data_IF_722618113332
#
_entry.id   IF_722618113332
#
_cell.length_a   1.000
_cell.length_b   1.000
_cell.length_c   1.000
_cell.angle_alpha   90.00
_cell.angle_beta   90.00
_cell.angle_gamma   90.00
#
_symmetry.space_group_name_H-M   'P 1'
#
loop_
_entity.id
_entity.type
_entity.pdbx_description
1 polymer ?
#
# COMPACT_ATOMS: atom_id res chain seq x y z
N UNK A 1 6.92 -7.74 8.21
CA UNK A 1 6.87 -6.68 9.26
C UNK A 1 5.70 -5.62 8.51
N UNK A 2 4.51 -5.20 9.70
CA UNK A 2 3.48 -4.07 8.94
C UNK A 2 3.90 -3.03 10.31
N UNK A 3 3.69 -1.88 10.15
CA UNK A 3 3.98 -1.00 11.11
C UNK A 3 4.00 0.22 10.38
N UNK A 4 3.03 0.63 11.07
CA UNK A 4 2.11 2.27 11.37
C UNK A 4 2.40 3.19 12.46
N UNK A 5 1.00 4.23 12.26
CA UNK A 5 1.36 5.21 13.10
C UNK A 5 0.49 5.38 14.51
N UNK A 6 1.14 5.23 15.53
CA UNK A 6 0.38 5.56 16.78
C UNK A 6 -0.23 7.11 17.33
N UNK A 7 -1.45 7.05 15.88
CA UNK A 7 -2.09 8.08 16.06
C UNK A 7 -3.35 7.89 17.58
N UNK A 8 -3.37 9.25 18.06
CA UNK A 8 -4.22 9.50 18.99
C UNK A 8 -5.43 10.15 18.54
N UNK A 9 -6.33 8.98 18.30
CA UNK A 9 -7.70 9.13 17.12
C UNK A 9 -8.39 9.97 18.38
N UNK A 10 -8.56 9.32 19.71
CA UNK A 10 -9.54 10.34 20.79
C UNK A 10 -8.67 11.53 20.91
N UNK A 11 -7.54 12.11 20.29
CA UNK A 11 -7.46 13.32 20.45
C UNK A 11 -7.66 14.50 19.07
N UNK A 12 -7.61 13.41 18.11
CA UNK A 12 -7.73 14.04 16.66
C UNK A 12 -9.36 14.28 16.45
N UNK A 13 -9.92 13.48 17.24
CA UNK A 13 -11.81 13.37 16.85
C UNK A 13 -12.07 15.00 17.62
N UNK A 14 -11.46 15.93 18.95
CA UNK A 14 -11.61 16.87 19.28
C UNK A 14 -11.69 18.03 18.66
N UNK A 15 -11.12 18.01 16.89
CA UNK A 15 -11.39 18.92 16.11
C UNK A 15 -12.86 18.63 15.34
N UNK A 16 -14.23 19.03 15.80
CA UNK A 16 -15.33 19.43 15.48
C UNK A 16 -15.53 19.43 13.47
N UNK A 17 -14.26 20.03 13.35
CA UNK A 17 -14.05 19.84 11.52
C UNK A 17 -14.25 18.93 10.99
N UNK A 18 -13.56 17.76 11.66
CA UNK A 18 -12.84 16.62 11.38
C UNK A 18 -13.14 15.35 11.69
N UNK A 19 -13.67 15.42 12.75
CA UNK A 19 -14.47 14.61 14.07
C UNK A 19 -15.59 13.91 13.09
N UNK A 20 -16.18 14.02 12.20
CA UNK A 20 -16.97 13.10 11.50
C UNK A 20 -15.97 11.98 10.93
N UNK A 21 -15.16 12.57 9.99
CA UNK A 21 -14.33 11.57 8.68
C UNK A 21 -13.12 11.07 9.55
N UNK A 22 -12.75 11.29 10.68
CA UNK A 22 -11.90 10.45 11.60
C UNK A 22 -12.64 9.64 11.81
N UNK A 23 -13.77 9.70 12.42
CA UNK A 23 -14.71 8.85 12.72
C UNK A 23 -15.48 7.43 12.10
N UNK A 24 -15.55 8.22 11.14
CA UNK A 24 -16.64 7.29 9.93
C UNK A 24 -15.07 6.07 9.27
N UNK A 25 -13.77 7.38 9.83
CA UNK A 25 -12.36 5.87 8.96
C UNK A 25 -12.30 4.88 10.11
N UNK A 26 -12.31 4.60 11.16
CA UNK A 26 -12.62 3.47 11.89
C UNK A 26 -11.41 2.99 12.25
N UNK A 27 -10.54 3.92 12.42
CA UNK A 27 -8.92 4.08 12.64
C UNK A 27 -8.52 3.06 14.18
N UNK A 28 -9.21 3.10 15.13
CA UNK A 28 -9.11 1.86 15.69
C UNK A 28 -9.34 0.82 15.91
N UNK A 29 -10.31 0.62 15.27
CA UNK A 29 -10.90 -0.95 14.65
C UNK A 29 -10.00 -1.45 13.55
N UNK A 30 -9.72 -0.52 12.57
CA UNK A 30 -8.26 -0.76 11.82
C UNK A 30 -7.30 -1.38 12.48
N UNK A 31 -6.34 -0.91 13.37
CA UNK A 31 -5.79 -1.47 14.27
C UNK A 31 -5.76 -2.15 15.12
N UNK A 32 -6.99 -2.82 15.02
CA UNK A 32 -7.18 -3.89 16.01
C UNK A 32 -7.02 -5.41 15.18
N UNK A 33 -7.80 -4.74 13.48
CA UNK A 33 -7.63 -6.15 12.59
C UNK A 33 -5.92 -5.89 12.33
N UNK A 34 -5.52 -5.40 12.40
CA UNK A 34 -3.94 -5.27 11.58
C UNK A 34 -3.25 -6.26 12.65
N UNK A 35 -3.52 -5.79 13.83
CA UNK A 35 -2.85 -7.03 14.94
C UNK A 35 -3.51 -8.45 15.08
N UNK A 36 -4.97 -8.20 14.66
CA UNK A 36 -5.24 -10.22 14.93
C UNK A 36 -4.89 -10.60 13.39
N UNK A 37 -5.05 -10.14 12.36
CA UNK A 37 -4.11 -10.62 11.25
C UNK A 37 -2.57 -10.65 11.34
N UNK A 38 -2.01 -10.13 12.07
CA UNK A 38 -0.95 -10.02 12.14
C UNK A 38 -0.25 -11.33 13.18
N UNK A 39 -1.20 -11.37 13.85
CA UNK A 39 -1.00 -12.77 14.94
C UNK A 39 -0.79 -13.76 13.60
N UNK A 40 -2.28 -14.43 12.68
CA UNK A 40 -2.61 -15.40 11.94
C UNK A 40 -1.78 -15.40 11.14
N UNK A 41 -0.56 -14.56 10.57
CA UNK A 41 0.29 -14.40 9.20
C UNK A 41 1.69 -15.19 9.84
N UNK A 42 1.73 -15.16 10.88
CA UNK A 42 3.05 -14.47 11.66
C UNK A 42 3.83 -13.41 11.03
N UNK A 43 3.06 -12.00 11.23
CA UNK A 43 3.68 -10.77 10.90
C UNK A 43 3.73 -9.97 12.33
N UNK A 44 5.14 -9.47 12.58
CA UNK A 44 5.35 -8.43 13.47
C UNK A 44 4.34 -7.21 13.10
N UNK A 45 3.27 -6.51 13.98
CA UNK A 45 2.73 -5.43 13.62
C UNK A 45 3.30 -4.47 14.75
N UNK A 46 3.99 -3.37 14.31
CA UNK A 46 4.39 -2.12 15.18
C UNK A 46 4.26 -0.91 14.77
N UNK A 47 3.28 0.18 16.05
CA UNK A 47 3.22 1.25 15.93
C UNK A 47 4.30 1.77 16.34
N UNK A 48 4.45 3.15 15.85
CA UNK A 48 5.77 4.38 16.03
C UNK A 48 4.93 5.31 16.16
N UNK A 49 5.60 6.40 16.88
CA UNK A 49 5.27 7.74 17.27
C UNK A 49 5.06 8.43 15.69
N UNK A 50 3.96 9.04 15.36
CA UNK A 50 3.50 9.85 13.86
C UNK A 50 4.70 11.06 14.20
N UNK A 51 5.07 11.81 15.22
CA UNK A 51 5.86 12.50 15.50
C UNK A 51 6.77 13.21 14.30
N UNK A 52 6.06 13.99 13.52
CA UNK A 52 6.82 14.51 12.05
C UNK A 52 7.70 13.55 10.85
N UNK A 53 6.81 12.28 11.17
CA UNK A 53 6.73 11.68 10.09
C UNK A 53 6.75 12.39 8.58
N UNK A 54 5.55 12.93 8.20
CA UNK A 54 5.74 13.56 6.76
C UNK A 54 6.34 14.87 6.72
N UNK A 55 7.15 15.74 7.69
CA UNK A 55 8.03 16.29 7.78
C UNK A 55 9.58 16.61 7.93
N UNK A 56 10.22 15.59 8.39
CA UNK A 56 11.34 14.85 8.25
C UNK A 56 12.06 14.39 7.18
N UNK A 57 12.63 14.77 6.18
CA UNK A 57 12.92 13.86 5.09
C UNK A 57 13.66 12.38 5.53
N UNK A 58 13.06 11.89 4.57
CA UNK A 58 13.34 10.44 4.39
C UNK A 58 14.76 9.58 4.02
N UNK A 59 15.45 10.57 3.08
CA UNK A 59 16.47 10.81 2.69
C UNK A 59 17.35 11.26 3.61
N UNK A 60 17.49 12.50 4.00
CA UNK A 60 18.67 13.21 5.00
C UNK A 60 18.24 13.77 6.30
N UNK A 61 17.19 13.51 7.04
CA UNK A 61 16.43 13.34 7.96
C UNK A 61 16.15 14.94 8.71
N UNK A 62 16.20 15.91 7.25
CA UNK A 62 16.31 17.56 7.46
C UNK A 62 14.81 17.57 7.61
N UNK A 63 14.37 18.71 8.78
CA UNK A 63 12.81 19.15 8.97
C UNK A 63 12.40 19.58 7.92
N UNK A 64 11.04 19.28 7.01
CA UNK A 64 10.49 20.24 6.17
C UNK A 64 8.91 20.90 6.40
N UNK A 65 9.00 21.64 7.34
CA UNK A 65 7.79 22.03 7.96
C UNK A 65 6.24 22.45 6.72
N UNK A 66 5.86 21.83 6.21
CA UNK A 66 4.40 22.47 4.97
C UNK A 66 3.19 22.08 5.72
N UNK A 67 2.13 22.04 5.48
CA UNK A 67 0.69 22.33 5.87
C UNK A 67 0.02 20.96 5.67
N UNK A 68 -1.05 21.13 5.83
CA UNK A 68 -1.90 19.39 5.86
C UNK A 68 -2.52 19.49 3.90
N UNK A 69 -1.96 20.54 3.56
CA UNK A 69 -2.60 20.71 1.74
C UNK A 69 -1.54 19.98 0.88
N UNK A 70 -0.06 20.46 1.45
CA UNK A 70 1.13 19.89 0.59
C UNK A 70 1.12 18.72 1.38
N UNK A 71 0.93 18.69 -0.84
CA UNK A 71 1.13 16.82 -1.16
C UNK A 71 2.64 16.29 -1.33
N UNK A 72 3.42 16.91 -2.07
CA UNK A 72 4.67 17.11 -2.13
C UNK A 72 5.54 17.06 -1.20
N UNK A 73 6.69 16.15 -0.79
CA UNK A 73 8.04 16.22 0.44
C UNK A 73 8.99 17.00 -1.02
N UNK A 74 9.29 18.31 -1.26
CA UNK A 74 10.41 18.41 -1.65
C UNK A 74 11.26 18.78 -0.41
N UNK A 75 12.62 18.26 -0.20
CA UNK A 75 13.81 18.71 0.72
C UNK A 75 14.64 19.46 0.05
N UNK A 76 14.36 20.80 0.50
CA UNK A 76 15.85 21.86 0.35
C UNK A 76 17.31 21.53 0.41
N UNK A 77 17.18 19.98 1.60
CA UNK A 77 18.39 19.78 2.17
C UNK A 77 19.27 18.99 0.99
N UNK A 78 19.02 17.78 0.29
CA UNK A 78 19.33 16.49 0.08
C UNK A 78 18.34 16.77 -1.72
N UNK A 79 17.79 17.59 -1.75
CA UNK A 79 16.58 17.94 -3.42
C UNK A 79 15.91 16.49 -3.66
N UNK A 80 15.31 16.23 -2.75
CA UNK A 80 14.70 14.64 -3.36
C UNK A 80 13.26 15.05 -3.05
N UNK A 81 12.75 15.52 -4.49
CA UNK A 81 10.76 15.70 -4.53
C UNK A 81 10.11 14.35 -4.80
N UNK A 82 9.70 13.67 -3.53
CA UNK A 82 8.77 12.50 -3.96
C UNK A 82 7.26 13.01 -3.53
N UNK A 83 6.26 12.09 -3.18
CA UNK A 83 5.16 12.30 -2.31
C UNK A 83 4.90 11.95 -0.68
N UNK A 84 4.69 13.18 -0.03
CA UNK A 84 4.56 13.04 1.36
C UNK A 84 4.56 11.87 1.49
N UNK A 85 3.15 11.20 1.84
CA UNK A 85 2.50 10.21 1.89
C UNK A 85 3.31 8.72 1.87
N UNK A 86 4.35 8.98 0.48
CA UNK A 86 5.44 8.03 0.36
C UNK A 86 6.52 8.53 1.49
N UNK A 87 7.37 9.49 1.46
CA UNK A 87 8.59 10.02 2.48
C UNK A 87 7.84 9.51 3.90
N UNK A 88 6.38 9.86 4.25
CA UNK A 88 5.97 9.37 5.49
C UNK A 88 6.41 8.33 5.48
N UNK A 89 5.54 7.33 5.00
CA UNK A 89 6.02 5.50 5.18
C UNK A 89 7.27 5.03 5.00
N UNK A 90 8.23 5.55 4.72
CA UNK A 90 9.70 5.40 4.52
C UNK A 90 10.05 5.74 5.84
N UNK A 91 9.78 6.62 6.74
CA UNK A 91 10.03 7.17 7.93
C UNK A 91 8.89 5.91 9.09
N UNK A 92 8.33 5.69 8.54
CA UNK A 92 7.43 4.62 9.77
C UNK A 92 8.45 3.46 9.28
N UNK A 93 8.25 3.37 8.09
CA UNK A 93 9.29 2.12 8.50
C UNK A 93 10.44 2.09 8.97
N UNK A 94 11.38 2.65 8.49
CA UNK A 94 12.47 2.96 9.43
C UNK A 94 12.11 3.07 10.70
N UNK A 95 11.49 3.77 11.21
CA UNK A 95 11.10 3.90 12.91
C UNK A 95 10.66 2.39 13.58
N UNK A 96 9.81 1.68 12.45
CA UNK A 96 9.59 0.22 12.96
C UNK A 96 10.30 -0.72 13.67
N UNK A 97 11.55 -0.48 12.14
CA UNK A 97 12.45 -1.55 11.66
C UNK A 97 13.68 -1.01 12.79
N UNK A 98 13.47 -0.15 13.44
CA UNK A 98 14.38 0.70 14.53
C UNK A 98 14.64 -0.06 15.74
N UNK A 99 12.95 -0.11 16.11
CA UNK A 99 12.18 -0.78 17.04
C UNK A 99 12.88 -2.25 17.01
N UNK A 100 12.73 -2.99 15.86
CA UNK A 100 12.63 -4.54 15.67
C UNK A 100 14.29 -4.82 15.96
N UNK A 101 15.30 -4.13 15.59
CA UNK A 101 16.59 -4.21 15.79
C UNK A 101 17.08 -4.75 13.99
N UNK A 102 16.39 -4.09 13.35
CA UNK A 102 16.31 -4.79 12.41
C UNK A 102 17.00 -3.63 11.29
N UNK A 103 17.85 -4.26 10.12
CA UNK A 103 18.37 -2.79 9.25
C UNK A 103 17.38 -2.76 8.18
N UNK A 104 17.32 -1.85 8.01
CA UNK A 104 16.08 -1.49 6.43
C UNK A 104 17.22 -1.80 5.48
N UNK A 105 17.24 -2.53 4.39
CA UNK A 105 17.78 -2.77 3.05
C UNK A 105 16.97 -2.40 2.27
N UNK A 106 17.68 -1.65 1.07
CA UNK A 106 16.31 -1.07 -0.01
C UNK A 106 16.39 -2.15 -0.93
N UNK A 107 16.49 -3.50 -1.10
CA UNK A 107 16.71 -4.77 -1.96
C UNK A 107 15.15 -5.31 -1.38
N UNK A 108 14.31 -4.27 -1.94
CA UNK A 108 12.90 -5.09 -2.30
C UNK A 108 13.31 -5.93 -3.24
N UNK A 109 13.45 -6.78 -3.46
CA UNK A 109 13.36 -8.31 -4.84
C UNK A 109 11.44 -8.42 -5.25
N UNK A 110 11.20 -7.50 -5.52
CA UNK A 110 9.91 -7.06 -5.93
C UNK A 110 9.36 -8.35 -6.66
N UNK A 111 8.68 -9.33 -6.24
CA UNK A 111 7.67 -10.29 -6.47
C UNK A 111 6.80 -9.92 -7.67
N UNK A 112 7.81 -10.00 -9.09
CA UNK A 112 6.97 -9.96 -10.27
C UNK A 112 5.60 -10.90 -10.28
N UNK A 113 5.03 -10.49 -10.02
CA UNK A 113 3.42 -11.42 -10.01
C UNK A 113 3.28 -11.42 -11.64
N UNK A 114 3.67 -12.91 -12.12
CA UNK A 114 3.77 -12.73 -13.65
C UNK A 114 2.14 -12.55 -14.01
N UNK A 115 1.89 -11.78 -15.00
CA UNK A 115 0.74 -11.59 -15.65
C UNK A 115 0.81 -13.38 -16.64
N UNK A 116 0.05 -14.30 -15.68
CA UNK A 116 -0.17 -15.35 -16.89
C UNK A 116 -1.25 -14.78 -17.64
N UNK A 117 -1.59 -14.42 -18.67
CA UNK A 117 -2.86 -14.86 -19.13
C UNK A 117 -3.64 -16.21 -19.51
N UNK A 118 -4.71 -16.53 -18.85
CA UNK A 118 -5.48 -17.24 -19.35
C UNK A 118 -6.78 -16.61 -19.78
N UNK A 119 -6.84 -17.41 -21.32
CA UNK A 119 -8.11 -17.68 -21.68
C UNK A 119 -9.37 -16.34 -21.51
N UNK A 120 -9.54 -15.98 -22.47
CA UNK A 120 -11.30 -15.38 -22.71
C UNK A 120 -12.35 -16.65 -22.70
N UNK A 121 -13.12 -16.72 -22.24
CA UNK A 121 -13.84 -17.12 -22.07
C UNK A 121 -15.15 -17.09 -23.33
N UNK A 122 -15.10 -17.47 -24.31
CA UNK A 122 -15.98 -17.69 -25.26
C UNK A 122 -18.09 -17.66 -25.08
N UNK A 123 -18.23 -16.80 -25.37
CA UNK A 123 -19.69 -16.32 -26.12
C UNK A 123 -20.24 -16.90 -27.12
N UNK A 124 -21.12 -18.14 -26.29
CA UNK A 124 -21.81 -18.58 -27.37
C UNK A 124 -22.64 -18.10 -28.22
N UNK A 125 -22.98 -17.36 -29.55
CA UNK A 125 -24.31 -17.37 -30.27
C UNK A 125 -24.13 -18.14 -31.19
N UNK A 126 -25.44 -18.49 -31.20
CA UNK A 126 -25.43 -19.97 -32.63
C UNK A 126 -26.44 -19.58 -33.60
N UNK A 127 -26.01 -19.54 -34.77
CA UNK A 127 -27.05 -19.30 -36.23
C UNK A 127 -26.45 -20.17 -37.33
N UNK A 128 -27.45 -21.31 -37.82
CA UNK A 128 -27.32 -21.66 -39.31
C UNK A 128 -26.30 -22.35 -40.04
N UNK A 129 -26.47 -24.06 -40.06
CA UNK A 129 -26.49 -23.94 -41.67
C UNK A 129 -26.22 -23.45 -42.36
N UNK A 130 -25.49 -23.73 -43.78
CA UNK A 130 -25.46 -24.60 -44.74
C UNK A 130 -23.81 -25.09 -45.32
N UNK A 131 -24.09 -25.82 -46.25
CA UNK A 131 -22.73 -26.54 -47.47
C UNK A 131 -21.93 -27.51 -47.41
N UNK A 132 -22.09 -28.89 -47.93
CA UNK A 132 -21.35 -29.95 -47.85
C UNK A 132 -21.16 -29.94 -49.79
N UNK A 133 -20.21 -30.50 -50.43
CA UNK A 133 -19.53 -31.86 -50.96
C UNK A 133 -18.12 -32.07 -50.64
N UNK A 134 -17.91 -33.54 -50.30
CA UNK A 134 -17.56 -34.33 -51.33
C UNK A 134 -16.33 -33.75 -51.78
N UNK A 135 -15.20 -34.75 -52.06
CA UNK A 135 -14.67 -36.40 -51.72
C UNK A 135 -12.99 -36.21 -51.69
N UNK A 136 -12.77 -37.53 -51.31
CA UNK A 136 -12.76 -38.68 -51.85
C UNK A 136 -11.53 -39.66 -50.40
N UNK A 137 -12.12 -41.03 -50.66
CA UNK A 137 -10.77 -42.15 -51.07
C UNK A 137 -9.16 -42.10 -50.39
N UNK A 138 -9.11 -43.09 -49.89
CA UNK A 138 -9.29 -44.52 -49.49
C UNK A 138 -8.30 -46.03 -48.67
N UNK A 139 -9.28 -46.77 -48.50
CA UNK A 139 -8.76 -47.82 -48.08
C UNK A 139 -6.70 -47.83 -48.32
N UNK A 140 -6.20 -48.60 -46.58
CA UNK A 140 -6.03 -49.94 -46.54
C UNK A 140 -5.98 -50.41 -45.08
#
# INVERSE_FOLDING_TARGET
VIVYEDLKVSNMVKNHHLAKSISDASWYQFTQWLDYYGKIWDKAVVAVSPNYTSQDCSSCGYRVKKSLSTRTHSCPNCGIEICRDTNAAINILKRGMGILGIEWQNSTFGQKVSAEQSGKHGEKTASTIDGQPEIASGFL
#
